data_IF_709975749082
#
_entry.id   IF_709975749082
#
_cell.length_a   1.000
_cell.length_b   1.000
_cell.length_c   1.000
_cell.angle_alpha   90.00
_cell.angle_beta   90.00
_cell.angle_gamma   90.00
#
_symmetry.space_group_name_H-M   'P 1'
#
loop_
_entity.id
_entity.type
_entity.pdbx_description
1 polymer ?
#
# COMPACT_ATOMS: atom_id res chain seq x y z
N UNK A 1 23.46 6.89 16.70
CA UNK A 1 22.94 8.20 16.14
C UNK A 1 22.45 8.64 14.68
N UNK A 2 22.50 8.65 13.59
CA UNK A 2 22.33 8.96 12.32
C UNK A 2 21.06 7.86 11.78
N UNK A 3 21.49 6.52 12.26
CA UNK A 3 21.02 5.33 11.38
C UNK A 3 19.49 5.13 12.19
N UNK A 4 19.35 5.21 13.35
CA UNK A 4 18.06 5.69 14.18
C UNK A 4 17.55 6.67 13.61
N UNK A 5 18.01 7.86 13.33
CA UNK A 5 17.16 9.29 13.03
C UNK A 5 16.44 8.48 11.91
N UNK A 6 17.17 8.15 10.41
CA UNK A 6 16.83 7.83 9.52
C UNK A 6 15.95 6.24 9.30
N UNK A 7 16.04 5.28 10.55
CA UNK A 7 15.14 4.19 10.91
C UNK A 7 13.88 4.82 10.76
N UNK A 8 13.71 6.27 12.22
CA UNK A 8 12.37 6.81 12.67
C UNK A 8 11.50 7.27 11.47
N UNK A 9 12.53 8.30 10.60
CA UNK A 9 11.54 8.77 9.67
C UNK A 9 11.27 8.07 8.30
N UNK A 10 11.85 6.86 8.41
CA UNK A 10 11.44 5.99 7.04
C UNK A 10 10.54 5.04 7.82
N UNK A 11 10.11 5.09 9.29
CA UNK A 11 8.85 4.66 10.02
C UNK A 11 7.44 5.40 9.45
N UNK A 12 8.02 6.46 10.00
CA UNK A 12 6.75 7.59 10.12
C UNK A 12 6.56 7.90 8.42
N UNK A 13 7.22 7.68 7.17
CA UNK A 13 7.07 7.55 5.90
C UNK A 13 6.22 6.55 5.64
N UNK A 14 6.40 5.23 6.45
CA UNK A 14 5.64 4.10 5.91
C UNK A 14 4.57 4.19 6.35
N UNK A 15 4.13 4.77 7.63
CA UNK A 15 2.49 5.40 8.04
C UNK A 15 2.03 5.79 7.42
N UNK A 16 2.41 7.29 7.02
CA UNK A 16 1.75 8.54 6.13
C UNK A 16 1.39 7.32 4.57
N UNK A 17 2.16 6.67 4.13
CA UNK A 17 2.40 5.80 3.11
C UNK A 17 0.49 4.78 3.59
N UNK A 18 0.78 3.97 4.51
CA UNK A 18 -0.22 3.26 5.34
C UNK A 18 -1.42 4.08 5.24
N UNK A 19 -1.86 4.96 5.66
CA UNK A 19 -2.44 5.41 5.64
C UNK A 19 -3.35 6.17 4.18
N UNK A 20 -2.47 6.40 3.44
CA UNK A 20 -3.31 7.01 2.02
C UNK A 20 -3.60 5.13 1.48
N UNK A 21 -3.12 4.05 1.58
CA UNK A 21 -3.66 3.14 0.93
C UNK A 21 -5.15 2.71 1.71
N UNK A 22 -5.52 2.84 2.60
CA UNK A 22 -6.49 2.91 3.39
C UNK A 22 -7.42 3.47 2.86
N UNK A 23 -7.26 5.14 2.84
CA UNK A 23 -8.09 5.46 2.07
C UNK A 23 -8.63 5.20 0.53
N UNK A 24 -7.13 3.97 -0.36
CA UNK A 24 -7.55 3.94 -1.25
C UNK A 24 -8.55 2.75 -1.65
N UNK A 25 -8.70 1.90 -0.63
CA UNK A 25 -9.59 0.70 -0.12
C UNK A 25 -10.77 1.10 -1.20
N UNK A 26 -11.92 2.30 -0.69
CA UNK A 26 -13.21 2.28 -0.91
C UNK A 26 -13.16 2.59 -2.76
N UNK A 27 -11.78 2.96 -3.28
CA UNK A 27 -12.12 3.21 -4.69
C UNK A 27 -11.86 1.25 -5.45
N UNK A 28 -10.92 0.56 -5.20
CA UNK A 28 -11.00 -1.08 -5.32
C UNK A 28 -12.79 -1.45 -5.17
N UNK A 29 -13.33 -1.58 -3.68
CA UNK A 29 -14.36 -1.64 -3.23
C UNK A 29 -16.11 -1.50 -4.38
N UNK A 30 -15.23 0.37 -4.98
CA UNK A 30 -16.32 0.65 -6.19
C UNK A 30 -16.02 -0.19 -7.44
N UNK A 31 -15.12 -0.13 -8.17
CA UNK A 31 -14.55 -0.83 -9.03
C UNK A 31 -15.41 -2.56 -9.05
N UNK A 32 -14.61 -3.07 -8.09
CA UNK A 32 -15.38 -4.50 -8.08
C UNK A 32 -17.01 -4.62 -8.63
N UNK A 33 -17.34 -3.63 -7.95
CA UNK A 33 -19.27 -3.42 -7.73
C UNK A 33 -19.57 -3.12 -9.03
N UNK A 34 -18.65 -2.07 -9.97
CA UNK A 34 -18.68 -1.79 -11.23
C UNK A 34 -18.85 -3.23 -11.91
N UNK A 35 -17.82 -3.81 -11.87
CA UNK A 35 -17.58 -5.26 -12.64
C UNK A 35 -18.45 -6.15 -12.20
N UNK A 36 -19.19 -6.28 -11.21
CA UNK A 36 -20.16 -7.06 -10.98
C UNK A 36 -21.48 -6.82 -11.78
N UNK A 37 -21.79 -5.31 -11.25
CA UNK A 37 -23.04 -4.53 -12.17
C UNK A 37 -22.85 -4.67 -13.95
N UNK A 38 -21.94 -4.60 -14.61
CA UNK A 38 -21.94 -4.33 -15.63
C UNK A 38 -21.33 -5.76 -16.47
N UNK A 39 -21.03 -6.79 -16.16
CA UNK A 39 -20.50 -8.06 -16.36
C UNK A 39 -19.52 -7.79 -17.47
N UNK A 40 -18.72 -6.72 -17.99
CA UNK A 40 -18.19 -6.45 -18.79
C UNK A 40 -16.50 -7.10 -18.39
N UNK A 41 -16.02 -7.61 -19.18
CA UNK A 41 -14.41 -7.95 -19.13
C UNK A 41 -13.60 -6.85 -18.93
N UNK A 42 -14.18 -5.91 -19.61
CA UNK A 42 -13.43 -4.42 -19.59
C UNK A 42 -13.13 -4.27 -18.20
N UNK A 43 -14.21 -4.24 -17.26
CA UNK A 43 -14.29 -3.28 -15.90
C UNK A 43 -14.01 -4.85 -15.03
N UNK A 44 -13.86 -5.90 -15.43
CA UNK A 44 -12.73 -6.77 -14.30
C UNK A 44 -11.48 -6.77 -14.83
N UNK A 45 -11.58 -6.67 -15.76
CA UNK A 45 -9.92 -5.72 -15.99
C UNK A 45 -9.40 -4.48 -15.39
N UNK A 46 -10.37 -3.53 -15.55
CA UNK A 46 -9.90 -2.11 -14.78
C UNK A 46 -9.82 -2.78 -12.96
N UNK A 47 -10.81 -3.31 -12.51
CA UNK A 47 -10.85 -3.61 -11.04
C UNK A 47 -9.56 -4.66 -10.37
N UNK A 48 -8.97 -5.69 -11.41
CA UNK A 48 -8.13 -6.40 -11.74
C UNK A 48 -6.56 -5.96 -11.54
N UNK A 49 -6.52 -4.75 -12.29
CA UNK A 49 -5.61 -3.89 -12.69
C UNK A 49 -4.94 -2.79 -11.21
N UNK A 50 -6.40 -2.46 -10.62
CA UNK A 50 -6.28 -1.34 -9.63
C UNK A 50 -5.82 -2.69 -8.08
N UNK A 51 -6.39 -3.89 -8.16
CA UNK A 51 -5.70 -4.60 -7.21
C UNK A 51 -4.65 -4.94 -6.96
N UNK A 52 -4.29 -5.73 -8.17
CA UNK A 52 -2.99 -6.11 -8.68
C UNK A 52 -1.63 -4.29 -7.96
N UNK A 53 -2.14 -3.57 -8.29
CA UNK A 53 -0.97 -2.52 -7.89
C UNK A 53 -1.52 -2.08 -6.53
N UNK A 54 -2.64 -2.00 -5.85
CA UNK A 54 -2.36 -1.91 -4.53
C UNK A 54 -1.95 -2.91 -3.68
N UNK A 55 -1.98 -4.33 -4.00
CA UNK A 55 -0.84 -5.26 -3.47
C UNK A 55 0.37 -4.68 -3.25
N UNK A 56 0.35 -4.72 -4.88
CA UNK A 56 2.15 -4.43 -4.88
C UNK A 56 2.62 -3.01 -3.92
N UNK A 57 1.65 -2.28 -3.86
CA UNK A 57 2.17 -0.91 -3.02
C UNK A 57 2.21 -1.21 -1.50
N UNK A 58 1.54 -2.01 -1.24
CA UNK A 58 1.38 -2.88 0.38
C UNK A 58 2.83 -3.30 0.35
N UNK A 59 2.60 -4.66 -0.03
CA UNK A 59 4.18 -5.58 0.24
C UNK A 59 5.14 -4.12 -0.05
N UNK A 60 5.51 -2.90 -0.77
CA UNK A 60 6.64 -2.28 -0.72
C UNK A 60 6.50 -1.05 0.65
N UNK A 61 5.09 -0.76 1.41
CA UNK A 61 5.25 -0.67 2.19
C UNK A 61 5.36 -1.55 3.36
N UNK A 62 5.27 -2.20 3.77
CA UNK A 62 5.37 -3.47 4.73
C UNK A 62 7.08 -3.76 4.51
N UNK A 63 7.81 -3.60 3.47
CA UNK A 63 9.24 -3.75 3.66
C UNK A 63 10.14 -2.42 4.28
N UNK A 64 9.36 -1.58 3.74
CA UNK A 64 9.73 -0.05 4.27
C UNK A 64 9.70 0.27 5.71
N UNK A 65 9.10 -0.55 5.75
CA UNK A 65 8.46 -0.52 7.55
C UNK A 65 9.39 -1.37 8.36
N UNK A 66 9.30 -2.56 7.34
CA UNK A 66 10.37 -3.17 8.27
C UNK A 66 11.78 -2.79 8.33
N UNK A 67 12.04 -2.45 6.82
CA UNK A 67 13.57 -1.78 7.00
C UNK A 67 14.14 -0.53 7.80
N UNK A 68 13.04 0.33 8.03
CA UNK A 68 12.67 1.34 9.07
C UNK A 68 13.20 0.49 10.83
N UNK A 69 12.43 -0.45 11.06
CA UNK A 69 11.77 -0.74 12.11
C UNK A 69 13.50 -1.28 12.24
N UNK A 70 14.37 -2.07 11.75
CA UNK A 70 15.89 -2.60 11.30
C UNK A 70 16.29 -1.77 11.58
N UNK A 71 16.53 -0.64 11.11
CA UNK A 71 17.41 0.41 11.33
C UNK A 71 17.33 1.09 12.65
N UNK A 72 15.97 0.92 13.28
CA UNK A 72 15.96 1.75 14.54
C UNK A 72 16.76 0.63 15.67
N UNK A 73 16.60 -0.70 15.58
CA UNK A 73 16.95 -1.94 16.42
C UNK A 73 17.91 -2.03 16.81
N UNK A 74 18.95 -2.32 15.09
CA UNK A 74 20.76 -2.28 15.09
C UNK A 74 21.18 -1.49 16.27
N UNK A 75 21.31 -1.06 17.33
CA UNK A 75 22.15 -0.14 18.14
C UNK A 75 21.16 -0.20 19.33
#
# INVERSE_FOLDING_TARGET
>A
MMKKLLGILIIIISIGLIGRLIFTLPTVAAEFTEALNSGQARSWGVFTGTLLFQVVLWVVVYFLFKFGRNLYRVN
#
